data_IF_856127658152
#
_entry.id   IF_856127658152
#
_cell.length_a   1.000
_cell.length_b   1.000
_cell.length_c   1.000
_cell.angle_alpha   90.00
_cell.angle_beta   90.00
_cell.angle_gamma   90.00
#
_symmetry.space_group_name_H-M   'P 1'
#
loop_
_entity.id
_entity.type
_entity.pdbx_description
1 polymer ?
#
# COMPACT_ATOMS: atom_id res chain seq x y z
N UNK A 1 27.17 13.51 -2.11
CA UNK A 1 26.13 14.54 -2.19
C UNK A 1 24.84 14.37 -1.72
N UNK A 2 24.50 15.10 -0.79
CA UNK A 2 23.18 15.22 -0.56
C UNK A 2 21.70 15.34 -1.45
N UNK A 3 21.30 14.14 -2.02
CA UNK A 3 20.23 14.59 -2.87
C UNK A 3 18.60 15.84 -2.35
N UNK A 4 18.80 16.82 -2.41
CA UNK A 4 17.72 17.85 -1.87
C UNK A 4 17.09 17.31 -2.29
N UNK A 5 15.56 16.33 -1.75
CA UNK A 5 14.53 15.64 -1.98
C UNK A 5 13.75 17.16 -2.69
N UNK A 6 12.82 16.77 -4.03
CA UNK A 6 12.32 18.17 -4.31
C UNK A 6 11.20 18.00 -3.50
N UNK A 7 10.80 19.18 -2.79
CA UNK A 7 9.98 19.32 -2.39
C UNK A 7 8.35 19.79 -2.77
N UNK A 8 7.87 18.78 -2.82
CA UNK A 8 6.28 18.54 -3.89
C UNK A 8 5.26 19.25 -2.85
N UNK A 9 4.74 20.31 -3.03
CA UNK A 9 3.66 20.80 -2.51
C UNK A 9 2.41 20.86 -3.10
N UNK A 10 1.31 20.04 -2.39
CA UNK A 10 0.16 19.80 -2.33
C UNK A 10 -0.36 19.75 -0.95
N UNK A 11 -1.70 20.65 -1.18
CA UNK A 11 -2.39 20.23 -0.01
C UNK A 11 -3.96 19.67 0.17
N UNK A 12 -3.82 18.18 0.29
CA UNK A 12 -5.33 17.85 0.28
C UNK A 12 -6.56 17.94 0.78
N UNK A 13 -6.05 18.71 1.80
CA UNK A 13 -7.35 19.07 2.88
C UNK A 13 -7.66 20.88 2.39
N UNK A 14 -6.84 21.38 1.93
CA UNK A 14 -7.28 22.91 1.06
C UNK A 14 -7.83 22.88 -0.46
N UNK A 15 -7.08 21.91 -0.93
CA UNK A 15 -7.55 21.67 -2.38
C UNK A 15 -8.54 21.05 -2.39
N UNK A 16 -9.51 21.58 -2.54
CA UNK A 16 -10.83 20.57 -3.12
C UNK A 16 -11.33 20.08 -4.70
N UNK A 17 -10.39 20.78 -5.42
CA UNK A 17 -10.63 20.66 -6.86
C UNK A 17 -10.67 19.09 -7.23
N UNK A 18 -9.72 18.50 -6.43
CA UNK A 18 -9.52 16.88 -7.13
C UNK A 18 -10.81 16.21 -6.73
N UNK A 19 -11.08 16.52 -5.44
CA UNK A 19 -12.50 15.87 -4.85
C UNK A 19 -13.85 16.50 -5.86
N UNK A 20 -14.00 17.51 -5.87
CA UNK A 20 -14.99 18.45 -6.35
C UNK A 20 -15.24 18.08 -8.31
N UNK A 21 -14.11 18.12 -8.65
CA UNK A 21 -14.16 17.64 -10.25
C UNK A 21 -13.73 16.49 -10.83
N UNK A 22 -13.97 15.46 -10.67
CA UNK A 22 -13.76 14.11 -11.55
C UNK A 22 -13.25 14.17 -12.85
N UNK A 23 -13.79 15.33 -13.75
CA UNK A 23 -13.15 15.51 -14.99
C UNK A 23 -11.61 16.08 -15.22
N UNK A 24 -11.19 16.85 -14.10
CA UNK A 24 -9.68 16.74 -14.16
C UNK A 24 -8.92 15.95 -13.77
N UNK A 25 -9.68 14.83 -12.57
CA UNK A 25 -8.52 13.78 -12.49
C UNK A 25 -8.47 13.09 -13.75
N UNK A 26 -9.41 12.66 -14.58
CA UNK A 26 -9.67 12.27 -16.03
C UNK A 26 -8.05 12.62 -16.81
N UNK A 27 -8.43 14.40 -16.67
CA UNK A 27 -7.61 15.16 -17.52
C UNK A 27 -5.79 14.84 -16.94
N UNK A 28 -5.60 14.57 -15.93
CA UNK A 28 -4.68 14.72 -15.02
C UNK A 28 -3.95 12.80 -15.36
N UNK A 29 -5.11 12.47 -15.09
CA UNK A 29 -4.28 10.26 -15.86
C UNK A 29 -3.96 10.80 -16.66
N UNK A 30 -4.85 11.54 -18.00
CA UNK A 30 -4.24 11.29 -19.65
C UNK A 30 -2.88 12.24 -19.72
N UNK A 31 -2.68 13.14 -19.14
CA UNK A 31 -1.09 13.66 -19.15
C UNK A 31 0.03 13.01 -18.67
N UNK A 32 -0.53 12.20 -17.47
CA UNK A 32 0.61 10.95 -16.89
C UNK A 32 0.66 10.17 -17.53
N UNK A 33 -0.05 9.55 -18.41
CA UNK A 33 -0.34 8.38 -19.87
C UNK A 33 0.62 9.37 -20.74
N UNK A 34 0.24 10.36 -21.43
CA UNK A 34 0.97 10.91 -22.41
C UNK A 34 2.55 10.90 -22.27
N UNK A 35 3.02 11.05 -21.08
CA UNK A 35 4.39 11.47 -20.09
C UNK A 35 4.56 9.89 -19.91
N UNK A 36 4.55 8.98 -19.63
CA UNK A 36 4.58 7.41 -19.62
C UNK A 36 5.08 7.16 -21.02
N UNK A 37 4.20 7.47 -21.90
CA UNK A 37 4.30 6.87 -23.26
C UNK A 37 5.60 7.85 -23.98
N UNK A 38 5.79 8.98 -23.83
CA UNK A 38 6.77 9.86 -24.15
C UNK A 38 8.26 9.46 -23.46
N UNK A 39 8.42 9.19 -22.18
CA UNK A 39 9.25 8.52 -21.55
C UNK A 39 9.42 6.95 -21.81
N UNK A 40 8.59 6.27 -22.37
CA UNK A 40 8.66 5.21 -22.62
C UNK A 40 8.80 4.46 -21.51
N UNK A 41 8.01 3.01 -21.32
CA UNK A 41 7.96 2.45 -20.67
C UNK A 41 9.36 1.62 -20.06
N UNK A 42 9.05 2.42 -18.54
CA UNK A 42 10.22 2.03 -17.71
C UNK A 42 10.43 0.26 -17.94
N UNK A 43 12.18 0.33 -18.12
CA UNK A 43 12.53 -0.98 -17.85
C UNK A 43 11.66 -1.90 -17.19
N UNK A 44 11.54 -3.13 -17.78
CA UNK A 44 10.68 -3.77 -17.38
C UNK A 44 11.40 -4.56 -15.53
N UNK A 45 10.81 -4.74 -14.64
CA UNK A 45 10.62 -4.69 -13.35
C UNK A 45 11.97 -5.45 -12.92
N UNK A 46 11.71 -6.41 -13.88
CA UNK A 46 13.47 -7.82 -13.66
C UNK A 46 14.68 -6.83 -13.85
N UNK A 47 14.66 -5.72 -14.48
CA UNK A 47 16.12 -4.67 -15.40
C UNK A 47 16.05 -3.61 -14.37
N UNK A 48 15.50 -3.50 -13.64
CA UNK A 48 15.88 -2.29 -13.19
C UNK A 48 16.73 -2.05 -12.01
N UNK A 49 17.59 -1.60 -12.11
CA UNK A 49 18.78 -1.82 -10.83
C UNK A 49 18.47 -1.40 -9.30
N UNK A 50 17.20 -0.76 -9.26
CA UNK A 50 16.59 -0.26 -7.93
C UNK A 50 15.51 -1.33 -7.52
N UNK A 51 15.32 -2.07 -8.13
CA UNK A 51 14.77 -3.31 -7.76
C UNK A 51 15.88 -4.56 -7.42
N UNK A 52 15.86 -4.99 -6.01
CA UNK A 52 16.46 -6.02 -5.59
C UNK A 52 15.74 -7.11 -6.61
N UNK A 53 17.31 -7.95 -6.84
CA UNK A 53 17.41 -9.00 -7.85
C UNK A 53 15.80 -10.18 -6.44
N UNK A 54 15.19 -11.10 -7.92
CA UNK A 54 14.30 -12.50 -7.02
C UNK A 54 15.51 -12.83 -6.35
N UNK A 55 14.65 -13.19 -4.80
CA UNK A 55 15.38 -14.16 -3.59
C UNK A 55 14.86 -15.00 -3.91
N UNK A 56 15.87 -16.14 -4.06
CA UNK A 56 15.88 -17.61 -3.56
C UNK A 56 15.34 -18.04 -2.61
N UNK A 57 13.79 -18.32 -2.82
CA UNK A 57 12.97 -18.89 -1.68
C UNK A 57 13.60 -20.43 -1.14
N UNK A 58 13.75 -20.64 0.28
CA UNK A 58 14.27 -21.78 0.95
C UNK A 58 15.95 -22.20 0.50
N UNK A 59 16.63 -21.32 -0.25
CA UNK A 59 18.20 -21.25 -0.46
C UNK A 59 18.50 -22.46 0.82
N UNK A 60 18.69 -22.59 2.24
CA UNK A 60 18.63 -23.43 3.37
C UNK A 60 18.50 -24.73 3.17
N UNK A 61 16.84 -25.17 2.73
CA UNK A 61 16.50 -26.49 2.76
C UNK A 61 15.86 -26.78 1.11
N UNK A 62 16.92 -27.51 0.64
CA UNK A 62 16.72 -28.28 -0.11
C UNK A 62 15.60 -29.10 -0.55
N UNK A 63 15.25 -29.37 0.26
CA UNK A 63 13.58 -30.45 0.49
C UNK A 63 12.60 -29.24 0.32
N UNK A 64 12.50 -28.33 0.98
CA UNK A 64 11.48 -26.88 0.53
C UNK A 64 11.78 -26.59 -0.94
N UNK A 65 12.56 -26.45 -1.48
CA UNK A 65 13.24 -25.89 -2.79
C UNK A 65 12.62 -27.20 -3.70
N UNK A 66 12.73 -28.41 -3.51
CA UNK A 66 12.21 -29.25 -4.59
C UNK A 66 10.93 -29.44 -4.69
N UNK A 67 10.05 -29.03 -3.01
CA UNK A 67 8.48 -29.27 -3.47
C UNK A 67 8.15 -27.78 -3.98
N UNK A 68 8.78 -26.43 -3.81
CA UNK A 68 8.44 -25.57 -4.58
C UNK A 68 8.48 -25.90 -5.93
N UNK A 69 8.94 -26.44 -6.46
CA UNK A 69 9.65 -26.37 -7.90
C UNK A 69 9.16 -27.86 -8.56
N UNK A 70 8.22 -28.92 -7.45
CA UNK A 70 7.00 -29.87 -7.59
C UNK A 70 5.83 -29.02 -7.76
N UNK A 71 5.30 -28.01 -7.33
CA UNK A 71 4.12 -27.22 -6.84
C UNK A 71 4.10 -26.78 -8.18
N UNK A 72 5.52 -26.05 -8.75
CA UNK A 72 5.22 -24.90 -10.01
C UNK A 72 5.03 -25.70 -11.08
N UNK A 73 6.00 -27.29 -11.06
CA UNK A 73 5.31 -27.92 -12.47
C UNK A 73 4.28 -28.83 -12.10
N UNK A 74 3.17 -28.51 -11.02
CA UNK A 74 1.96 -29.20 -11.30
C UNK A 74 1.54 -30.74 -10.75
N UNK A 75 2.85 -31.07 -10.69
CA UNK A 75 2.79 -32.54 -9.98
C UNK A 75 1.96 -32.21 -8.38
N UNK A 76 1.02 -33.40 -8.93
CA UNK A 76 0.68 -34.18 -7.12
C UNK A 76 1.60 -34.97 -5.98
N UNK A 77 1.24 -34.53 -4.87
CA UNK A 77 1.74 -35.22 -4.00
C UNK A 77 1.23 -36.66 -3.63
N UNK A 78 1.99 -37.36 -3.83
CA UNK A 78 1.73 -38.70 -2.82
C UNK A 78 2.37 -39.28 -1.53
N UNK A 79 1.95 -38.29 -0.80
CA UNK A 79 2.71 -38.30 0.45
C UNK A 79 2.34 -39.29 1.62
N UNK A 80 1.34 -39.68 1.87
CA UNK A 80 0.55 -40.54 2.63
C UNK A 80 0.32 -42.15 2.09
N UNK A 81 0.96 -43.12 2.75
CA UNK A 81 0.69 -44.76 2.58
C UNK A 81 -0.80 -44.54 3.29
N UNK A 82 -1.61 -44.71 3.05
CA UNK A 82 -2.82 -44.74 3.59
C UNK A 82 -2.65 -46.38 4.10
N UNK A 83 -2.10 -47.55 3.06
CA UNK A 83 -2.39 -49.19 3.67
C UNK A 83 -1.70 -49.08 4.89
N UNK A 84 -0.19 -48.62 5.68
CA UNK A 84 0.09 -48.82 6.40
C UNK A 84 -0.47 -48.70 8.05
N UNK A 85 -1.77 -47.61 7.58
CA UNK A 85 -2.50 -47.63 8.68
C UNK A 85 -3.99 -48.16 8.89
N UNK A 86 -3.86 -49.90 7.38
CA UNK A 86 -5.31 -50.33 7.62
C UNK A 86 -4.84 -51.86 8.23
N UNK A 87 -5.19 -52.59 8.79
CA UNK A 87 -4.86 -54.03 9.04
C UNK A 87 -5.40 -55.04 8.03
N UNK A 88 -4.98 -54.58 6.97
CA UNK A 88 -5.39 -55.94 6.04
C UNK A 88 -4.52 -56.82 5.96
N UNK A 89 -4.93 -58.08 5.43
CA UNK A 89 -4.20 -59.49 5.48
C UNK A 89 -3.77 -59.19 4.10
N UNK A 90 -2.65 -60.13 3.35
CA UNK A 90 -2.10 -60.27 2.39
C UNK A 90 -3.45 -60.49 1.25
N UNK A 91 -3.08 -59.80 -0.24
CA UNK A 91 -4.82 -59.97 -0.75
C UNK A 91 -4.48 -60.91 -1.75
N UNK A 92 -3.71 -62.20 -1.66
CA UNK A 92 -2.99 -63.06 -2.48
C UNK A 92 -3.79 -64.69 -1.88
N UNK A 93 -4.43 -65.26 -2.00
CA UNK A 93 -4.85 -66.68 -0.82
C UNK A 93 -3.18 -67.55 -0.99
N UNK A 94 -2.32 -67.22 -2.11
CA UNK A 94 -1.15 -68.31 -2.35
C UNK A 94 0.12 -67.53 -1.61
N UNK A 95 -0.28 -66.12 -1.03
CA UNK A 95 0.22 -65.21 -0.50
C UNK A 95 1.59 -65.88 -0.09
N UNK A 96 2.98 -65.29 -0.03
CA UNK A 96 4.68 -65.73 0.65
C UNK A 96 4.30 -65.40 1.69
N UNK A 97 5.44 -66.17 2.13
CA UNK A 97 5.55 -66.20 4.07
C UNK A 97 5.95 -64.62 4.61
N UNK A 98 6.61 -64.37 3.34
CA UNK A 98 7.41 -62.56 3.49
C UNK A 98 6.37 -61.88 3.88
N UNK A 99 5.38 -61.78 2.65
CA UNK A 99 3.93 -61.04 2.88
C UNK A 99 3.19 -61.35 4.59
N UNK A 100 3.46 -62.61 4.49
CA UNK A 100 2.11 -62.52 6.14
C UNK A 100 3.40 -61.85 7.09
N UNK A 101 4.86 -62.04 7.15
CA UNK A 101 5.51 -61.54 7.95
C UNK A 101 4.97 -60.19 8.04
N UNK A 102 5.46 -59.45 6.89
CA UNK A 102 5.33 -58.24 6.79
C UNK A 102 3.67 -57.35 7.41
N UNK A 103 2.67 -58.41 7.11
CA UNK A 103 1.34 -58.17 7.88
C UNK A 103 1.39 -58.03 8.85
N UNK A 104 1.97 -59.02 9.80
CA UNK A 104 2.03 -59.21 10.92
C UNK A 104 3.16 -57.94 11.81
N UNK A 105 3.93 -57.95 11.30
CA UNK A 105 4.46 -56.82 11.78
C UNK A 105 3.63 -55.36 11.31
N UNK A 106 2.96 -55.14 10.45
CA UNK A 106 2.46 -54.03 10.67
C UNK A 106 1.16 -54.38 11.91
N UNK A 107 0.63 -55.46 11.60
CA UNK A 107 -0.20 -55.34 13.29
C UNK A 107 0.36 -55.27 14.34
N UNK A 108 1.75 -55.20 14.80
CA UNK A 108 2.30 -55.55 16.18
C UNK A 108 2.55 -54.06 15.96
N UNK A 109 3.24 -53.14 14.97
CA UNK A 109 3.17 -51.43 15.17
C UNK A 109 1.69 -51.21 15.60
N UNK A 110 0.67 -51.59 14.82
CA UNK A 110 -0.67 -50.71 15.17
C UNK A 110 -1.04 -51.11 16.31
N UNK A 111 -1.00 -52.45 17.23
CA UNK A 111 -1.27 -52.73 18.51
C UNK A 111 -0.57 -51.92 19.83
N UNK A 112 0.63 -51.14 18.94
CA UNK A 112 1.92 -50.37 20.55
C UNK A 112 1.25 -49.20 20.32
N UNK A 113 0.68 -48.89 18.67
CA UNK A 113 0.07 -47.34 18.05
C UNK A 113 -1.31 -47.66 19.12
N UNK A 114 -2.23 -47.83 19.05
CA UNK A 114 -3.34 -47.86 20.09
C UNK A 114 -3.13 -48.14 21.53
N UNK A 115 -1.89 -48.69 22.24
CA UNK A 115 -1.51 -48.84 23.37
C UNK A 115 -1.37 -47.28 23.69
N UNK A 116 -0.47 -46.39 22.76
CA UNK A 116 0.14 -44.94 23.07
C UNK A 116 -1.24 -44.38 23.22
N UNK A 117 -1.80 -44.57 21.64
CA UNK A 117 -3.06 -43.71 21.76
C UNK A 117 -3.98 -44.00 22.66
N UNK A 118 -4.07 -44.79 23.75
CA UNK A 118 -4.93 -44.99 24.76
C UNK A 118 -4.36 -43.98 26.05
N UNK A 119 -3.07 -44.12 25.92
CA UNK A 119 -2.15 -43.87 27.00
C UNK A 119 -2.34 -41.98 27.05
N UNK A 120 -1.77 -41.85 25.56
CA UNK A 120 -2.12 -40.46 25.56
C UNK A 120 -3.75 -39.64 25.61
N UNK A 121 -4.55 -41.01 25.08
CA UNK A 121 -6.19 -40.38 25.35
C UNK A 121 -6.23 -39.89 27.35
N UNK A 122 -5.60 -41.30 27.98
CA UNK A 122 -6.03 -41.23 29.00
C UNK A 122 -5.47 -39.50 29.98
N UNK A 123 -4.02 -39.64 29.36
CA UNK A 123 -3.79 -37.69 29.92
C UNK A 123 -4.55 -36.98 29.15
N UNK A 124 -5.04 -36.87 28.26
CA UNK A 124 -5.94 -35.82 27.51
C UNK A 124 -7.15 -35.60 28.07
N UNK A 125 -7.74 -36.66 28.69
CA UNK A 125 -9.10 -36.46 29.29
C UNK A 125 -8.50 -36.01 30.41
N UNK A 126 -7.38 -36.27 31.59
CA UNK A 126 -6.84 -36.03 32.49
C UNK A 126 -6.64 -34.44 32.91
N UNK A 127 -6.30 -33.59 31.66
CA UNK A 127 -5.36 -32.20 31.20
C UNK A 127 -5.94 -31.51 30.18
N UNK A 128 -6.54 -32.21 29.50
CA UNK A 128 -6.59 -31.49 28.21
C UNK A 128 -7.50 -30.69 28.07
N UNK A 129 -8.95 -30.55 29.30
CA UNK A 129 -9.79 -29.42 28.84
C UNK A 129 -8.96 -28.04 29.96
N UNK A 130 -8.30 -28.76 31.47
CA UNK A 130 -7.15 -27.43 31.84
C UNK A 130 -6.55 -26.22 30.71
N UNK A 131 -5.60 -27.43 30.40
CA UNK A 131 -4.33 -26.72 29.42
C UNK A 131 -5.09 -25.94 28.13
N UNK A 132 -6.37 -26.35 27.32
CA UNK A 132 -7.17 -25.63 26.52
C UNK A 132 -7.27 -23.91 26.65
N UNK A 133 -7.92 -24.27 28.33
CA UNK A 133 -8.74 -23.31 29.38
C UNK A 133 -7.40 -22.10 29.26
N UNK A 134 -6.28 -22.38 29.49
CA UNK A 134 -4.61 -21.96 29.80
C UNK A 134 -4.14 -20.94 28.36
N UNK A 135 -4.33 -21.88 27.78
CA UNK A 135 -4.59 -21.86 26.23
C UNK A 135 -5.42 -20.45 25.15
N UNK A 136 -6.30 -20.40 25.72
CA UNK A 136 -7.63 -19.80 25.40
C UNK A 136 -7.34 -18.57 26.55
N UNK A 137 -7.01 -18.48 27.47
CA UNK A 137 -6.30 -17.20 28.18
C UNK A 137 -5.52 -16.68 27.92
N UNK A 138 -4.64 -17.57 27.64
CA UNK A 138 -3.22 -16.72 26.55
C UNK A 138 -3.59 -15.87 24.86
N UNK A 139 -4.59 -16.69 24.86
CA UNK A 139 -5.20 -16.21 23.37
C UNK A 139 -5.78 -14.76 23.52
N UNK A 140 -6.69 -14.75 25.08
CA UNK A 140 -7.56 -13.65 25.28
C UNK A 140 -6.42 -12.32 25.28
N UNK A 141 -5.56 -12.99 26.12
CA UNK A 141 -4.66 -11.50 26.33
C UNK A 141 -3.76 -11.21 25.33
N UNK A 142 -3.29 -11.91 24.50
CA UNK A 142 -2.61 -11.33 23.05
C UNK A 142 -3.68 -10.81 22.46
N UNK A 143 -5.07 -11.50 22.13
CA UNK A 143 -5.86 -10.46 21.33
C UNK A 143 -6.18 -9.14 22.03
N UNK A 144 -6.38 -8.94 22.84
CA UNK A 144 -6.07 -7.53 24.01
C UNK A 144 -5.32 -6.96 23.50
N UNK A 145 -3.87 -7.26 23.64
CA UNK A 145 -2.81 -6.75 23.23
C UNK A 145 -2.82 -5.57 22.15
N UNK A 146 -3.13 -6.65 21.45
CA UNK A 146 -3.11 -6.87 19.52
C UNK A 146 -4.17 -5.15 19.56
N UNK A 147 -5.60 -5.29 20.20
CA UNK A 147 -6.62 -4.71 20.29
C UNK A 147 -5.97 -2.93 20.50
N UNK A 148 -5.08 -3.27 21.65
CA UNK A 148 -4.49 -2.08 22.18
C UNK A 148 -3.82 -0.92 21.10
N UNK A 149 -2.48 -1.94 20.69
CA UNK A 149 -1.81 -1.69 20.03
C UNK A 149 -2.66 -0.88 18.67
N UNK A 150 -3.76 -1.91 18.16
CA UNK A 150 -4.35 -0.99 16.95
C UNK A 150 -4.90 0.91 17.62
N UNK A 151 -5.56 0.26 18.68
CA UNK A 151 -5.73 1.66 19.10
C UNK A 151 -4.57 2.58 19.49
N UNK A 152 -3.33 2.52 19.71
CA UNK A 152 -1.90 3.36 20.03
C UNK A 152 -2.09 4.48 18.49
N UNK A 153 -2.21 2.89 17.67
CA UNK A 153 -1.49 3.28 16.29
C UNK A 153 -2.80 4.33 15.29
N UNK A 154 -3.78 4.09 16.02
CA UNK A 154 -5.49 4.81 15.02
C UNK A 154 -4.75 6.42 16.05
N UNK A 155 -4.67 6.13 16.95
CA UNK A 155 -4.31 7.55 18.30
C UNK A 155 -3.12 8.55 17.36
N UNK A 156 -2.20 7.53 16.96
CA UNK A 156 -0.86 8.25 15.93
C UNK A 156 -1.35 8.62 15.12
N UNK A 157 -1.92 8.24 13.97
CA UNK A 157 -2.11 8.42 12.88
C UNK A 157 -3.43 9.72 12.59
N UNK A 158 -4.34 9.81 13.97
CA UNK A 158 -5.33 10.91 13.95
C UNK A 158 -4.53 12.08 14.64
N UNK A 159 -3.66 11.56 15.42
CA UNK A 159 -2.75 13.08 15.28
C UNK A 159 -2.20 13.32 14.55
N UNK A 160 -1.35 12.81 13.54
CA UNK A 160 -0.56 12.75 12.44
C UNK A 160 -1.72 14.03 11.55
N UNK A 161 -2.75 13.37 11.02
CA UNK A 161 -3.76 14.02 10.27
C UNK A 161 -4.65 15.60 10.75
N UNK A 162 -4.33 15.34 11.84
CA UNK A 162 -4.89 16.42 12.57
C UNK A 162 -3.98 17.58 12.69
N UNK A 163 -2.22 17.44 12.66
CA UNK A 163 -1.47 18.51 12.40
C UNK A 163 -1.45 18.76 11.59
N UNK A 164 -1.48 17.76 10.43
CA UNK A 164 -1.41 17.75 8.90
C UNK A 164 -2.42 19.18 7.99
N UNK A 165 -3.92 18.51 9.04
CA UNK A 165 -4.73 19.61 8.19
C UNK A 165 -4.41 20.73 9.15
N UNK A 166 -3.97 21.20 10.09
CA UNK A 166 -4.34 22.19 10.22
C UNK A 166 -3.11 23.57 9.66
N UNK A 167 -2.22 22.65 9.58
CA UNK A 167 -0.68 23.03 8.71
C UNK A 167 -1.32 23.57 7.39
N UNK A 168 -1.92 22.60 6.83
CA UNK A 168 -2.85 23.13 5.51
C UNK A 168 -3.30 24.23 5.47
N UNK A 169 -4.55 24.14 6.40
CA UNK A 169 -5.67 25.00 6.63
C UNK A 169 -4.84 26.49 6.85
N UNK A 170 -3.90 26.55 7.85
CA UNK A 170 -2.98 27.64 7.85
C UNK A 170 -2.57 28.10 6.87
N UNK A 171 -1.55 27.16 5.66
CA UNK A 171 -0.88 27.75 4.82
C UNK A 171 -1.60 27.97 3.48
N UNK A 172 -3.34 27.33 3.67
CA UNK A 172 -4.01 27.75 2.38
C UNK A 172 -4.73 28.89 2.63
N UNK A 173 -5.06 29.54 3.99
CA UNK A 173 -5.58 30.92 4.02
C UNK A 173 -4.31 31.90 3.68
N UNK A 174 -2.92 31.95 4.38
CA UNK A 174 -2.04 32.45 3.80
C UNK A 174 -2.09 32.53 2.10
N UNK A 175 -2.03 31.34 1.36
CA UNK A 175 -2.11 31.18 0.03
C UNK A 175 -2.90 32.45 -0.69
N UNK A 176 -4.31 32.34 0.01
CA UNK A 176 -5.80 33.08 -0.15
C UNK A 176 -5.56 34.07 -0.52
N UNK A 177 -4.95 34.79 1.24
CA UNK A 177 -4.21 36.29 1.06
C UNK A 177 -3.30 36.84 0.40
N UNK A 178 -2.46 36.09 -0.17
CA UNK A 178 -1.61 36.37 -1.09
C UNK A 178 -2.20 36.62 -2.50
N UNK A 179 -2.92 35.74 -2.94
CA UNK A 179 -3.39 35.65 -4.26
C UNK A 179 -4.78 36.93 -4.16
N UNK A 180 -5.36 36.51 -3.39
CA UNK A 180 -6.07 38.40 -3.47
C UNK A 180 -5.25 39.79 -3.27
N UNK A 181 -4.02 39.81 -2.78
CA UNK A 181 -3.41 40.77 -2.99
C UNK A 181 -2.42 40.67 -3.73
N UNK A 182 -1.94 40.09 -4.78
CA UNK A 182 -1.67 39.81 -6.25
C UNK A 182 -2.87 40.24 -7.23
N UNK A 183 -3.67 39.88 -6.97
CA UNK A 183 -4.90 40.24 -7.75
C UNK A 183 -5.49 41.83 -7.69
N UNK A 184 -5.75 42.64 -6.39
CA UNK A 184 -5.82 43.90 -6.09
C UNK A 184 -4.65 44.85 -6.45
N UNK A 185 -3.49 44.37 -6.64
CA UNK A 185 -2.04 45.00 -7.21
C UNK A 185 -2.58 44.82 -8.82
N UNK A 186 -2.57 43.74 -9.06
CA UNK A 186 -2.88 43.68 -10.97
C UNK A 186 -3.88 44.86 -11.48
N UNK A 187 -5.09 44.64 -10.70
CA UNK A 187 -6.15 45.30 -10.77
C UNK A 187 -5.61 47.14 -10.58
N UNK A 188 -5.18 47.39 -9.79
CA UNK A 188 -4.58 49.09 -9.08
C UNK A 188 -3.47 49.52 -10.62
N UNK A 189 -2.51 48.23 -10.75
CA UNK A 189 -1.88 48.90 -12.12
C UNK A 189 -2.51 49.21 -13.44
N UNK A 190 -3.36 48.38 -13.43
CA UNK A 190 -4.11 48.46 -14.71
C UNK A 190 -4.83 49.58 -14.56
N UNK A 191 -5.33 49.70 -13.36
CA UNK A 191 -6.32 51.41 -13.25
C UNK A 191 -5.16 52.66 -13.25
N UNK A 192 -3.98 52.20 -12.71
CA UNK A 192 -2.81 53.36 -12.97
C UNK A 192 -3.03 53.89 -14.37
N UNK A 193 -2.39 52.46 -15.49
CA UNK A 193 -2.28 52.89 -16.37
C UNK A 193 -3.19 53.46 -17.48
N UNK A 194 -4.81 53.17 -16.96
CA UNK A 194 -5.82 53.68 -17.32
C UNK A 194 -5.95 54.67 -16.88
N UNK A 195 -5.34 55.68 -15.83
CA UNK A 195 -5.94 56.87 -15.73
C UNK A 195 -4.36 57.84 -16.33
N UNK A 196 -3.65 57.19 -16.27
CA UNK A 196 -2.47 57.71 -16.78
C UNK A 196 -2.42 58.35 -18.43
N UNK A 197 -2.92 56.72 -19.03
CA UNK A 197 -3.56 57.26 -20.99
C UNK A 197 -4.68 57.97 -20.54
N UNK A 198 -5.67 58.53 -20.05
CA UNK A 198 -6.64 59.27 -19.97
C UNK A 198 -5.91 60.88 -19.47
N UNK A 199 -5.14 60.99 -18.84
CA UNK A 199 -4.39 61.92 -18.63
C UNK A 199 -3.68 62.74 -19.49
N UNK A 200 -2.66 61.41 -20.04
CA UNK A 200 -1.89 62.33 -21.54
C UNK A 200 -2.50 62.76 -22.84
N UNK A 201 -4.28 62.02 -22.77
CA UNK A 201 -4.96 62.23 -24.15
C UNK A 201 -6.18 63.77 -23.70
N UNK A 202 -5.92 64.14 -22.37
CA UNK A 202 -6.65 65.33 -21.94
C UNK A 202 -5.41 66.15 -22.07
N UNK A 203 -4.22 65.95 -21.57
CA UNK A 203 -3.01 67.28 -21.82
C UNK A 203 -3.17 67.25 -23.00
N UNK A 204 -2.81 66.13 -24.02
CA UNK A 204 -3.01 66.78 -25.49
C UNK A 204 -4.13 67.02 -26.20
N UNK A 205 -4.74 67.89 -25.69
CA UNK A 205 -6.22 68.20 -26.45
C UNK A 205 -5.76 69.60 -25.74
N UNK A 206 -5.55 69.99 -24.60
CA UNK A 206 -5.15 71.18 -23.67
C UNK A 206 -4.23 71.40 -24.54
N UNK A 207 -2.91 71.09 -24.67
CA UNK A 207 -1.79 71.27 -25.86
C UNK A 207 -2.63 71.68 -27.01
N UNK A 208 -3.06 71.35 -27.22
CA UNK A 208 -3.58 71.66 -29.44
C UNK A 208 -4.75 72.50 -29.05
N UNK A 209 -5.77 73.15 -27.77
CA UNK A 209 -6.25 74.24 -27.57
C UNK A 209 -5.27 74.85 -27.22
N UNK A 210 -4.04 74.98 -26.61
CA UNK A 210 -3.44 76.38 -26.33
C UNK A 210 -2.90 76.71 -27.61
N UNK A 211 -2.53 75.72 -28.49
CA UNK A 211 -1.92 76.08 -30.13
C UNK A 211 -2.89 76.62 -30.70
N UNK A 212 -4.07 76.42 -30.26
CA UNK A 212 -5.07 77.50 -31.27
C UNK A 212 -5.46 78.13 -31.09
N UNK A 213 -5.48 79.01 -29.72
CA UNK A 213 -5.59 79.76 -29.18
C UNK A 213 -4.25 80.94 -29.27
N UNK A 214 -3.19 80.85 -29.47
CA UNK A 214 -1.94 81.74 -29.64
C UNK A 214 -1.67 81.80 -31.59
N UNK A 215 -2.30 80.87 -31.78
CA UNK A 215 -2.35 81.32 -33.61
C UNK A 215 -3.79 82.05 -33.50
N UNK A 216 -4.46 82.67 -32.75
CA UNK A 216 -5.50 83.59 -32.82
C UNK A 216 -4.98 84.68 -32.21
N UNK A 217 -4.28 84.80 -31.62
CA UNK A 217 -3.40 86.29 -30.78
C UNK A 217 -2.17 86.71 -31.49
N UNK A 218 -2.12 85.82 -32.76
CA UNK A 218 -0.49 86.78 -33.92
C UNK A 218 -1.20 87.30 -34.81
#
# INVERSE_FOLDING_TARGET
MSRARPTFEALPYYDEDGSNNPELLEKVKAEIARERKRLGQRVSADVDPRIPPKFPLFAKNPLLAAELERIESQEKLNAIDTKRFQLLPPDNPNATVEEWQAALKNARAQLEHQRLRTANGALMQQYGANAWRVYNYRLEVVGKSLDKAIEEINDKVTEVNRSRKNDQLAVGKQLTALERKWNELITSVIQLDIANATLEAEIQSLAEREAELEQMVQ
#
